data_IF_494234687732
#
_entry.id   IF_494234687732
#
_cell.length_a   1.000
_cell.length_b   1.000
_cell.length_c   1.000
_cell.angle_alpha   90.00
_cell.angle_beta   90.00
_cell.angle_gamma   90.00
#
_symmetry.space_group_name_H-M   'P 1'
#
loop_
_entity.id
_entity.type
_entity.pdbx_description
1 polymer ?
#
# COMPACT_ATOMS: atom_id res chain seq x y z
N UNK A 1 5.13 12.79 -24.95
CA UNK A 1 3.99 12.80 -23.84
C UNK A 1 4.33 12.82 -22.54
N UNK A 2 3.94 13.92 -21.71
CA UNK A 2 4.21 13.89 -19.98
C UNK A 2 3.52 12.86 -19.54
N UNK A 3 4.53 11.96 -19.13
CA UNK A 3 3.74 10.89 -17.47
C UNK A 3 3.06 11.90 -16.65
N UNK A 4 1.79 11.99 -16.52
CA UNK A 4 1.35 12.62 -15.59
C UNK A 4 1.29 11.14 -14.36
N UNK A 5 1.84 11.77 -13.18
CA UNK A 5 1.38 10.65 -12.08
C UNK A 5 0.75 11.07 -11.27
N UNK A 6 -0.42 10.79 -10.44
CA UNK A 6 -1.01 10.58 -9.20
C UNK A 6 -0.51 10.68 -8.06
N UNK A 7 -0.08 11.46 -6.92
CA UNK A 7 0.04 10.97 -5.69
C UNK A 7 -0.91 9.81 -5.05
N UNK A 8 -1.01 8.63 -4.65
CA UNK A 8 -1.63 8.14 -3.59
C UNK A 8 -1.18 8.02 -2.33
N UNK A 9 -1.93 7.82 -1.33
CA UNK A 9 -1.35 7.52 -0.03
C UNK A 9 -2.06 5.71 0.02
N UNK A 10 -0.86 4.97 0.20
CA UNK A 10 -1.14 3.30 0.88
C UNK A 10 -2.12 3.45 1.88
N UNK A 11 -3.25 2.49 1.60
CA UNK A 11 -4.24 2.70 2.90
C UNK A 11 -3.52 1.68 4.18
N UNK A 12 -2.30 0.95 3.89
CA UNK A 12 -1.75 -0.10 4.95
C UNK A 12 -0.88 0.74 5.52
N UNK A 13 -0.09 1.31 5.13
CA UNK A 13 1.17 1.62 5.59
C UNK A 13 1.75 3.45 5.24
N UNK A 14 0.42 3.89 4.96
CA UNK A 14 0.34 5.53 4.70
C UNK A 14 1.31 6.06 4.01
N UNK A 15 2.05 5.68 3.23
CA UNK A 15 3.75 5.77 2.64
C UNK A 15 2.67 6.68 1.19
N UNK A 16 3.78 7.30 1.28
CA UNK A 16 3.05 8.39 0.07
C UNK A 16 3.50 7.78 -1.63
N UNK A 17 3.05 7.61 -2.51
CA UNK A 17 3.45 6.95 -3.57
C UNK A 17 3.26 7.46 -4.97
N UNK A 18 3.85 7.49 -6.12
CA UNK A 18 3.28 7.74 -7.45
C UNK A 18 2.69 6.90 -8.33
N UNK A 19 1.25 7.03 -8.46
CA UNK A 19 0.76 5.91 -9.26
C UNK A 19 0.10 6.24 -10.80
N UNK A 20 0.41 5.58 -12.14
CA UNK A 20 -0.21 6.19 -13.17
C UNK A 20 -1.66 6.43 -13.06
N UNK A 21 -2.03 7.19 -13.70
CA UNK A 21 -3.50 7.68 -13.29
C UNK A 21 -4.21 6.54 -14.40
N UNK A 22 -3.73 5.93 -15.32
CA UNK A 22 -4.62 4.45 -15.71
C UNK A 22 -4.63 3.39 -14.54
N UNK A 23 -3.70 2.95 -13.80
CA UNK A 23 -3.93 2.26 -12.57
C UNK A 23 -4.85 2.55 -11.67
N UNK A 24 -5.11 3.80 -11.34
CA UNK A 24 -6.15 4.55 -10.72
C UNK A 24 -7.40 4.37 -11.28
N UNK A 25 -7.99 4.36 -12.99
CA UNK A 25 -8.99 4.42 -13.11
C UNK A 25 -9.58 2.96 -13.16
N UNK A 26 -8.60 1.75 -13.21
CA UNK A 26 -8.71 0.77 -13.39
C UNK A 26 -8.80 -0.24 -11.87
N UNK A 27 -9.03 0.76 -11.05
CA UNK A 27 -9.08 0.46 -9.23
C UNK A 27 -7.76 -0.30 -8.95
N UNK A 28 -6.70 0.15 -8.99
CA UNK A 28 -5.18 -0.17 -8.85
C UNK A 28 -4.55 1.12 -7.70
N UNK A 29 -3.57 1.06 -7.25
CA UNK A 29 -2.65 1.66 -6.91
C UNK A 29 -3.35 2.08 -5.41
N UNK A 30 -4.22 1.26 -5.07
CA UNK A 30 -4.28 1.40 -3.11
C UNK A 30 -3.16 1.37 -2.29
N UNK A 31 -2.40 -0.01 -3.07
CA UNK A 31 -1.39 -0.03 -1.52
C UNK A 31 -0.28 0.41 -2.58
N UNK A 32 1.14 -0.07 -1.72
CA UNK A 32 1.95 0.38 -2.10
C UNK A 32 2.98 -0.55 -2.99
N UNK A 33 2.59 -1.96 -2.18
CA UNK A 33 3.46 -3.22 -3.05
C UNK A 33 2.24 -4.67 -2.39
N UNK A 34 2.80 -5.02 -3.51
CA UNK A 34 1.61 -6.34 -3.37
C UNK A 34 1.76 -7.07 -1.85
N UNK A 35 2.36 -6.92 -1.23
CA UNK A 35 2.47 -7.29 0.06
C UNK A 35 1.60 -6.53 1.14
N UNK A 36 1.38 -4.81 1.36
CA UNK A 36 0.32 -4.25 1.97
C UNK A 36 -1.02 -4.45 1.47
N UNK A 37 -1.09 -4.58 -0.34
CA UNK A 37 -2.63 -5.64 -0.34
C UNK A 37 -2.75 -6.75 -0.25
N UNK A 38 -2.07 -7.57 0.26
CA UNK A 38 -2.25 -9.25 0.59
C UNK A 38 -2.48 -9.38 2.04
N UNK A 39 -1.62 -8.35 3.30
CA UNK A 39 -2.01 -8.21 4.41
C UNK A 39 -2.94 -7.73 4.68
N UNK A 40 -3.44 -6.31 3.62
CA UNK A 40 -5.13 -5.86 4.08
C UNK A 40 -6.23 -7.13 3.37
N UNK A 41 -5.79 -7.80 2.24
CA UNK A 41 -6.83 -8.89 2.04
C UNK A 41 -6.98 -9.90 3.12
N UNK A 42 -6.04 -10.22 3.48
CA UNK A 42 -5.47 -11.41 4.54
C UNK A 42 -6.74 -11.01 5.75
N UNK A 43 -6.56 -9.95 6.37
CA UNK A 43 -7.46 -9.96 7.83
C UNK A 43 -9.66 -9.45 7.02
N UNK A 44 -9.59 -9.98 6.21
CA UNK A 44 -10.86 -10.03 5.07
C UNK A 44 -10.99 -11.60 5.52
N UNK A 45 -10.04 -12.44 5.16
CA UNK A 45 -10.14 -14.17 5.35
C UNK A 45 -9.59 -14.86 6.57
N UNK A 46 -8.74 -14.51 7.11
CA UNK A 46 -8.35 -14.94 8.34
C UNK A 46 -8.23 -13.90 9.72
N UNK A 47 -8.88 -13.56 10.41
CA UNK A 47 -8.81 -12.49 11.36
C UNK A 47 -7.89 -13.14 12.34
N UNK A 48 -7.09 -14.24 12.86
CA UNK A 48 -6.75 -14.94 13.90
C UNK A 48 -5.08 -15.51 13.55
N UNK A 49 -4.43 -14.72 12.39
CA UNK A 49 -2.83 -14.53 12.38
C UNK A 49 -2.42 -13.75 13.18
N UNK A 50 -2.28 -13.33 14.37
CA UNK A 50 -1.71 -12.07 14.86
C UNK A 50 0.15 -12.23 14.09
N UNK A 51 1.16 -13.11 14.04
CA UNK A 51 2.28 -13.52 14.08
C UNK A 51 3.00 -13.68 12.33
N UNK A 52 2.77 -13.23 11.55
CA UNK A 52 3.32 -13.70 10.26
C UNK A 52 3.96 -12.83 9.67
N UNK A 53 3.97 -11.46 9.53
CA UNK A 53 4.61 -10.83 9.16
C UNK A 53 5.09 -9.39 9.76
N UNK A 54 6.42 -9.37 10.56
CA UNK A 54 6.77 -8.05 11.44
C UNK A 54 7.83 -7.89 10.24
N UNK A 55 7.73 -7.64 9.14
CA UNK A 55 8.93 -6.94 8.12
C UNK A 55 8.71 -5.42 8.09
N UNK A 56 7.72 -5.07 8.90
CA UNK A 56 8.02 -3.74 8.55
C UNK A 56 8.77 -2.50 9.12
N UNK A 57 10.26 -2.17 8.70
CA UNK A 57 10.83 -1.38 8.93
C UNK A 57 10.28 0.33 9.11
N UNK A 58 9.55 0.15 10.33
CA UNK A 58 9.31 1.84 10.41
C UNK A 58 10.12 2.90 10.79
N UNK A 59 11.09 3.02 9.85
CA UNK A 59 11.84 4.30 9.59
C UNK A 59 11.03 5.36 10.15
N UNK A 60 11.27 6.07 11.47
CA UNK A 60 11.02 6.79 12.14
C UNK A 60 10.61 8.52 11.48
N UNK A 61 9.76 8.94 11.59
CA UNK A 61 9.81 10.66 11.52
C UNK A 61 10.82 10.93 12.54
N UNK A 62 11.60 11.67 11.78
CA UNK A 62 12.87 12.53 12.71
C UNK A 62 12.41 13.64 12.18
N UNK A 63 12.41 14.36 13.35
CA UNK A 63 12.23 15.86 13.38
C UNK A 63 13.36 16.77 12.83
#
# INVERSE_FOLDING_TARGET
MATVFVEKTCDHCQKKMKVKPGYVLRGKGKYCSPECQYICMSYITHPKNKNRFTGFKQEALKD
#
